data_IF_771701507227
#
_entry.id   IF_771701507227
#
_cell.length_a   1.000
_cell.length_b   1.000
_cell.length_c   1.000
_cell.angle_alpha   90.00
_cell.angle_beta   90.00
_cell.angle_gamma   90.00
#
_symmetry.space_group_name_H-M   'P 1'
#
loop_
_entity.id
_entity.type
_entity.pdbx_description
1 polymer ?
#
# COMPACT_ATOMS: atom_id res chain seq x y z
N UNK A 1 -7.22 -15.44 -14.52
CA UNK A 1 -6.12 -14.51 -14.21
C UNK A 1 -6.18 -14.02 -12.84
N UNK A 2 -7.29 -14.47 -11.33
CA UNK A 2 -7.14 -14.12 -10.02
C UNK A 2 -6.12 -14.82 -9.96
N UNK A 3 -6.03 -16.76 -10.34
CA UNK A 3 -5.12 -17.52 -8.95
C UNK A 3 -3.69 -17.55 -9.60
N UNK A 4 -3.09 -16.61 -10.70
CA UNK A 4 -1.91 -16.29 -10.94
C UNK A 4 -1.06 -15.14 -9.98
N UNK A 5 -2.27 -14.26 -9.83
CA UNK A 5 -1.71 -12.80 -9.03
C UNK A 5 -1.47 -13.33 -7.72
N UNK A 6 -2.56 -14.32 -7.18
CA UNK A 6 -2.49 -14.81 -5.75
C UNK A 6 -0.73 -15.35 -5.29
N UNK A 7 -0.71 -16.27 -6.41
CA UNK A 7 0.17 -16.99 -6.27
C UNK A 7 1.85 -16.28 -6.46
N UNK A 8 2.00 -15.62 -7.52
CA UNK A 8 2.92 -13.94 -7.84
C UNK A 8 3.27 -13.85 -6.18
N UNK A 9 2.12 -12.93 -5.54
CA UNK A 9 2.10 -12.33 -4.58
C UNK A 9 2.32 -13.00 -3.10
N UNK A 10 1.87 -14.22 -3.35
CA UNK A 10 2.70 -15.10 -1.82
C UNK A 10 4.12 -15.40 -1.76
N UNK A 11 4.82 -15.18 -3.09
CA UNK A 11 5.99 -15.76 -3.30
C UNK A 11 7.24 -14.32 -2.86
N UNK A 12 6.28 -13.33 -2.90
CA UNK A 12 7.05 -11.78 -2.77
C UNK A 12 7.67 -11.88 -1.79
N UNK A 13 9.37 -11.73 -2.37
CA UNK A 13 10.34 -11.81 -1.27
C UNK A 13 10.16 -10.10 0.03
N UNK A 14 9.77 -10.53 1.05
CA UNK A 14 9.04 -9.22 1.80
C UNK A 14 10.43 -8.15 1.87
N UNK A 15 11.36 -8.57 2.04
CA UNK A 15 12.71 -7.92 1.74
C UNK A 15 12.65 -7.01 0.72
N UNK A 16 12.60 -7.76 -0.40
CA UNK A 16 12.71 -7.07 -1.68
C UNK A 16 11.38 -5.41 -1.65
N UNK A 17 10.35 -6.33 -1.44
CA UNK A 17 9.17 -5.28 -1.31
C UNK A 17 9.27 -4.00 -0.28
N UNK A 18 9.93 -4.51 0.75
CA UNK A 18 10.15 -3.77 1.92
C UNK A 18 11.36 -2.46 1.54
N UNK A 19 12.42 -2.97 0.54
CA UNK A 19 13.13 -1.57 0.48
C UNK A 19 12.60 -1.15 -0.95
N UNK A 20 11.96 -1.57 -2.05
CA UNK A 20 11.07 -1.05 -3.04
C UNK A 20 10.14 0.09 -2.09
N UNK A 21 9.26 -0.15 -1.08
CA UNK A 21 8.36 0.83 -0.82
C UNK A 21 9.03 1.54 0.22
N UNK A 22 10.25 1.14 0.63
CA UNK A 22 11.53 2.41 1.24
C UNK A 22 11.62 3.76 0.49
N UNK A 23 11.83 3.20 -1.10
CA UNK A 23 12.17 4.57 -1.61
C UNK A 23 10.68 4.80 -2.69
N UNK A 24 9.59 4.43 -2.20
CA UNK A 24 8.35 4.96 -2.63
C UNK A 24 7.62 6.12 -2.33
N UNK A 25 7.75 7.03 -2.50
CA UNK A 25 7.25 8.60 -2.48
C UNK A 25 5.65 8.55 -2.93
N UNK A 26 5.16 7.49 -3.52
CA UNK A 26 3.76 7.82 -3.95
C UNK A 26 2.94 7.15 -3.34
N UNK A 27 2.28 8.03 -1.76
CA UNK A 27 0.90 7.22 -0.85
C UNK A 27 -0.23 6.16 -1.62
N UNK A 28 -0.60 6.74 -2.61
CA UNK A 28 -1.48 5.90 -3.02
C UNK A 28 -0.76 4.20 -3.54
N UNK A 29 0.50 4.52 -4.52
CA UNK A 29 1.06 3.27 -4.14
C UNK A 29 1.31 2.18 -3.20
N UNK A 30 1.91 2.68 -2.00
CA UNK A 30 2.31 2.51 -0.85
C UNK A 30 0.88 1.51 -0.38
N UNK A 31 -0.49 2.62 -0.14
CA UNK A 31 -1.61 1.83 0.56
C UNK A 31 -2.14 0.91 -0.19
N UNK A 32 -2.30 1.18 -1.92
CA UNK A 32 -2.53 -0.49 -2.84
C UNK A 32 -1.82 -1.13 -2.36
N UNK A 33 -0.62 -0.91 -2.40
CA UNK A 33 0.30 -2.77 -2.16
C UNK A 33 -0.14 -3.18 -0.25
N UNK A 34 -0.15 -2.65 0.45
CA UNK A 34 -1.39 -2.94 1.54
C UNK A 34 -2.41 -3.28 2.05
N UNK A 35 -3.27 -2.33 1.07
CA UNK A 35 -4.39 -3.03 1.25
C UNK A 35 -4.84 -4.74 0.45
N UNK A 36 -4.38 -4.96 -0.58
CA UNK A 36 -4.44 -5.58 -0.88
C UNK A 36 -3.37 -6.74 -0.46
N UNK A 37 -2.61 -6.94 0.20
CA UNK A 37 -1.55 -7.70 0.84
C UNK A 37 -2.62 -8.06 2.07
N UNK A 38 -3.59 -7.37 2.73
CA UNK A 38 -4.88 -7.52 3.68
C UNK A 38 -6.03 -8.24 3.31
N UNK A 39 -6.32 -7.68 2.09
CA UNK A 39 -7.78 -8.51 1.75
C UNK A 39 -7.20 -9.85 1.17
N UNK A 40 -5.96 -10.16 0.72
CA UNK A 40 -5.02 -11.54 0.66
C UNK A 40 -4.47 -12.18 1.71
N UNK A 41 -5.12 -11.44 2.78
CA UNK A 41 -4.54 -12.79 3.97
C UNK A 41 -2.81 -12.40 4.31
N UNK A 42 -1.94 -11.71 3.64
CA UNK A 42 -0.32 -12.06 3.77
C UNK A 42 0.21 -11.67 4.40
N UNK A 43 1.14 -12.56 5.10
CA UNK A 43 1.63 -12.23 6.08
C UNK A 43 2.57 -10.71 6.37
N UNK A 44 2.88 -10.49 5.05
CA UNK A 44 4.20 -9.28 4.77
C UNK A 44 3.22 -7.82 5.10
N UNK A 45 1.77 -8.14 4.58
CA UNK A 45 0.94 -6.79 4.76
C UNK A 45 0.84 -6.30 6.12
N UNK A 46 1.25 -6.73 6.81
CA UNK A 46 1.06 -6.24 8.28
C UNK A 46 2.39 -4.95 8.56
N UNK A 47 3.50 -5.52 7.59
CA UNK A 47 5.16 -5.19 7.59
C UNK A 47 4.79 -3.48 7.15
N UNK A 48 3.93 -3.42 6.07
CA UNK A 48 3.84 -2.30 5.15
C UNK A 48 3.35 -1.21 5.99
N UNK A 49 2.27 -1.73 7.38
CA UNK A 49 1.78 -0.52 7.44
C UNK A 49 2.86 0.63 8.08
N UNK A 50 4.20 0.45 8.25
CA UNK A 50 5.44 1.42 8.23
C UNK A 50 5.72 2.28 7.46
N UNK A 51 5.71 2.18 5.97
CA UNK A 51 5.65 2.85 5.24
C UNK A 51 4.25 3.89 4.87
N UNK A 52 3.13 2.97 5.05
CA UNK A 52 1.85 3.89 5.13
C UNK A 52 2.18 5.25 6.14
N UNK A 53 2.84 4.69 7.61
CA UNK A 53 2.74 5.89 8.13
C UNK A 53 3.67 6.86 8.04
N UNK A 54 5.05 6.48 7.65
CA UNK A 54 5.74 7.11 6.86
C UNK A 54 5.23 8.51 6.26
N UNK A 55 4.32 7.94 5.06
CA UNK A 55 4.03 8.58 3.95
C UNK A 55 2.48 9.49 4.53
N UNK A 56 2.05 9.51 6.39
CA UNK A 56 1.33 10.74 5.99
C UNK A 56 0.62 10.50 7.88
N UNK A 57 1.71 9.91 8.41
CA UNK A 57 1.32 10.14 9.72
C UNK A 57 0.81 11.36 10.16
N UNK A 58 -0.23 11.32 10.75
CA UNK A 58 -1.30 12.35 11.10
C UNK A 58 -2.15 13.19 10.39
N UNK A 59 -1.92 13.15 9.17
CA UNK A 59 -2.81 13.73 8.47
C UNK A 59 -3.66 13.04 7.95
N UNK A 60 -4.91 13.77 7.72
CA UNK A 60 -6.35 13.23 6.75
C UNK A 60 -6.04 13.38 5.23
N UNK A 61 -5.87 11.70 4.29
CA UNK A 61 -5.26 11.90 3.06
C UNK A 61 -6.18 12.04 2.21
N UNK A 62 -6.10 13.65 1.40
CA UNK A 62 -7.49 13.77 0.72
C UNK A 62 -6.76 13.58 -0.92
N UNK A 63 -7.55 13.26 -1.77
CA UNK A 63 -7.33 12.95 -2.81
C UNK A 63 -7.13 14.36 -3.71
N UNK A 64 -6.63 15.61 -4.09
CA UNK A 64 -6.47 16.72 -5.05
C UNK A 64 -6.86 16.01 -6.46
N UNK A 65 -8.16 16.33 -7.34
CA UNK A 65 -8.07 16.19 -8.41
C UNK A 65 -8.27 17.66 -9.16
N UNK A 66 -8.78 18.04 -10.68
CA UNK A 66 -8.68 19.11 -11.26
C UNK A 66 -9.85 19.81 -10.57
N UNK A 67 -10.93 19.12 -10.45
CA UNK A 67 -12.46 19.77 -9.97
C UNK A 67 -12.56 19.91 -8.32
N UNK A 68 -11.31 19.75 -7.64
CA UNK A 68 -11.17 20.06 -6.02
C UNK A 68 -10.67 18.70 -5.24
N UNK A 69 -10.38 18.87 -3.96
CA UNK A 69 -10.24 18.02 -3.04
C UNK A 69 -11.40 16.96 -2.05
N UNK A 70 -10.57 15.43 -2.92
CA UNK A 70 -12.13 14.59 -2.52
C UNK A 70 -11.27 14.44 -0.95
N UNK A 71 -12.02 14.26 0.17
CA UNK A 71 -11.34 13.71 1.39
C UNK A 71 -11.95 12.20 1.04
N UNK A 72 -11.21 11.05 1.28
CA UNK A 72 -11.50 10.06 1.64
C UNK A 72 -11.83 9.66 3.17
N UNK A 73 -13.41 8.93 3.51
CA UNK A 73 -13.20 8.80 5.11
C UNK A 73 -12.44 7.76 5.10
N UNK A 74 -12.35 7.58 6.53
CA UNK A 74 -11.15 6.87 7.14
C UNK A 74 -12.13 5.19 7.08
#
# INVERSE_FOLDING_TARGET
MLHVVKWATRNLRHDVLDEFLSHCHRVKVVRLVHDLGLEADFSWARGIQKHVDRLGAGKRWSNQTKNGRITLKP
#
